data_IF_271235366853
#
_entry.id   IF_271235366853
#
_cell.length_a   1.000
_cell.length_b   1.000
_cell.length_c   1.000
_cell.angle_alpha   90.00
_cell.angle_beta   90.00
_cell.angle_gamma   90.00
#
_symmetry.space_group_name_H-M   'P 1'
#
loop_
_entity.id
_entity.type
_entity.pdbx_description
1 polymer ?
#
# COMPACT_ATOMS: atom_id res chain seq x y z
N UNK A 1 31.02 -31.94 -44.46
CA UNK A 1 29.83 -32.42 -43.49
C UNK A 1 29.88 -30.63 -42.63
N UNK A 2 28.74 -30.72 -43.07
CA UNK A 2 28.61 -28.58 -42.44
C UNK A 2 27.87 -29.09 -41.04
N UNK A 3 28.52 -28.83 -39.67
CA UNK A 3 27.62 -28.87 -38.13
C UNK A 3 26.75 -27.84 -38.18
N UNK A 4 25.50 -27.59 -38.09
CA UNK A 4 24.92 -25.99 -38.11
C UNK A 4 25.16 -25.82 -36.75
N UNK A 5 25.35 -24.65 -36.59
CA UNK A 5 25.78 -23.88 -35.10
C UNK A 5 24.12 -23.67 -34.77
N UNK A 6 24.28 -24.33 -33.26
CA UNK A 6 22.99 -24.21 -33.03
C UNK A 6 22.73 -22.53 -32.25
N UNK A 7 22.24 -21.83 -33.09
CA UNK A 7 21.57 -20.55 -32.79
C UNK A 7 21.15 -20.46 -31.21
N UNK A 8 21.87 -20.18 -30.39
CA UNK A 8 20.87 -19.63 -29.25
C UNK A 8 19.57 -18.95 -29.62
N UNK A 9 18.18 -19.29 -29.12
CA UNK A 9 17.30 -18.45 -29.09
C UNK A 9 17.45 -17.80 -27.64
N UNK A 10 18.14 -16.22 -27.90
CA UNK A 10 18.03 -15.45 -26.92
C UNK A 10 16.14 -15.28 -26.60
N UNK A 11 15.85 -15.40 -24.97
CA UNK A 11 14.55 -15.46 -24.99
C UNK A 11 14.02 -13.85 -25.04
N UNK A 12 12.85 -13.57 -25.90
CA UNK A 12 12.34 -12.47 -25.84
C UNK A 12 11.44 -11.88 -24.69
N UNK A 13 12.30 -11.18 -23.63
CA UNK A 13 11.29 -10.48 -22.77
C UNK A 13 10.49 -9.38 -22.97
N UNK A 14 9.14 -10.08 -23.45
CA UNK A 14 8.19 -8.40 -23.56
C UNK A 14 8.00 -7.95 -21.87
N UNK A 15 7.82 -6.64 -21.77
CA UNK A 15 7.56 -6.35 -20.80
C UNK A 15 6.38 -6.06 -20.92
N UNK A 16 6.01 -6.21 -19.33
CA UNK A 16 4.46 -6.05 -18.82
C UNK A 16 3.82 -4.79 -18.63
N UNK A 17 2.51 -4.82 -19.63
CA UNK A 17 2.17 -3.53 -19.71
C UNK A 17 0.91 -3.32 -18.65
N UNK A 18 1.00 -3.17 -17.21
CA UNK A 18 -0.44 -3.51 -16.66
C UNK A 18 -1.07 -2.38 -17.02
N UNK A 19 -2.48 -2.92 -16.95
CA UNK A 19 -3.53 -1.62 -17.17
C UNK A 19 -4.44 -1.30 -16.21
N UNK A 20 -4.63 0.05 -15.84
CA UNK A 20 -4.99 0.56 -14.73
C UNK A 20 -6.54 -0.58 -13.78
N UNK A 21 -7.29 -1.44 -14.55
CA UNK A 21 -8.54 -2.24 -14.19
C UNK A 21 -7.58 -3.24 -13.72
N UNK A 22 -6.70 -3.74 -14.27
CA UNK A 22 -5.68 -4.89 -13.28
C UNK A 22 -5.46 -4.17 -11.62
N UNK A 23 -5.07 -3.30 -11.91
CA UNK A 23 -4.42 -2.72 -10.48
C UNK A 23 -6.35 -3.08 -9.21
N UNK A 24 -6.76 -1.98 -10.35
CA UNK A 24 -8.25 -2.10 -9.37
C UNK A 24 -8.69 -3.59 -8.89
N UNK A 25 -8.67 -4.42 -9.62
CA UNK A 25 -9.15 -5.83 -9.04
C UNK A 25 -7.85 -6.64 -8.52
N UNK A 26 -6.88 -6.43 -8.47
CA UNK A 26 -5.94 -6.98 -7.20
C UNK A 26 -6.41 -5.88 -5.91
N UNK A 27 -6.53 -4.82 -6.05
CA UNK A 27 -6.66 -3.89 -4.99
C UNK A 27 -8.06 -4.02 -4.44
N UNK A 28 -8.99 -4.66 -4.83
CA UNK A 28 -10.05 -5.28 -4.46
C UNK A 28 -10.01 -6.83 -3.76
N UNK A 29 -9.28 -7.38 -4.14
CA UNK A 29 -8.72 -9.43 -4.26
C UNK A 29 -8.45 -9.15 -2.52
N UNK A 30 -7.06 -7.98 -2.65
CA UNK A 30 -6.38 -7.86 -1.10
C UNK A 30 -6.65 -7.63 -0.26
N UNK A 31 -7.66 -6.98 -0.11
CA UNK A 31 -8.68 -6.60 1.37
C UNK A 31 -9.67 -7.81 1.40
N UNK A 32 -9.19 -8.32 2.56
CA UNK A 32 -10.44 -9.73 3.09
C UNK A 32 -11.35 -9.30 3.70
N UNK A 33 -11.85 -7.38 4.24
CA UNK A 33 -12.99 -6.92 4.97
C UNK A 33 -12.91 -5.71 4.89
N UNK A 34 -13.75 -4.65 5.53
CA UNK A 34 -14.10 -3.80 5.56
C UNK A 34 -13.38 -3.14 7.15
N UNK A 35 -13.24 -4.15 7.76
CA UNK A 35 -12.64 -3.99 9.39
C UNK A 35 -10.85 -4.01 9.03
N UNK A 36 -10.58 -4.93 8.30
CA UNK A 36 -9.32 -5.19 8.34
C UNK A 36 -8.49 -3.60 7.16
N UNK A 37 -9.33 -3.19 6.32
CA UNK A 37 -9.40 -2.01 5.63
C UNK A 37 -9.40 -1.05 6.88
N UNK A 38 -10.33 -1.12 7.42
CA UNK A 38 -9.69 0.51 8.68
C UNK A 38 -9.00 0.04 9.05
N UNK A 39 -8.51 -1.05 9.76
CA UNK A 39 -7.58 -1.27 10.68
C UNK A 39 -6.07 -0.89 10.24
N UNK A 40 -5.79 -1.30 9.01
CA UNK A 40 -4.57 -0.62 8.22
C UNK A 40 -4.38 0.72 7.77
N UNK A 41 -5.70 1.63 8.21
CA UNK A 41 -5.85 3.08 7.97
C UNK A 41 -4.85 3.85 8.97
N UNK A 42 -5.60 3.26 10.16
CA UNK A 42 -5.53 2.82 12.00
C UNK A 42 -3.75 2.73 12.33
N UNK A 43 -3.48 1.32 11.85
CA UNK A 43 -1.81 1.23 11.52
C UNK A 43 -1.24 2.37 10.99
N UNK A 44 -1.04 2.83 9.98
CA UNK A 44 -0.68 3.34 8.52
C UNK A 44 -0.31 5.04 9.96
N UNK A 45 -1.91 5.45 10.62
CA UNK A 45 -1.46 6.56 11.41
C UNK A 45 -1.32 6.65 12.67
N UNK A 46 -0.83 5.72 13.33
CA UNK A 46 0.05 4.86 14.02
C UNK A 46 1.86 5.03 13.65
N UNK A 47 1.69 4.37 12.77
CA UNK A 47 3.35 4.68 11.83
C UNK A 47 3.86 5.90 11.77
N UNK A 48 2.71 6.91 11.62
CA UNK A 48 3.19 8.28 11.40
C UNK A 48 2.89 9.16 12.35
N UNK A 49 3.18 8.41 13.60
CA UNK A 49 3.11 8.98 14.97
C UNK A 49 2.15 9.55 15.51
N UNK A 50 1.06 9.58 14.78
CA UNK A 50 -0.10 10.43 15.36
C UNK A 50 -1.00 10.13 16.87
N UNK A 51 -1.31 10.80 17.61
CA UNK A 51 -1.28 10.72 18.72
C UNK A 51 -3.17 10.45 19.22
N UNK A 52 -3.67 11.07 18.20
CA UNK A 52 -5.24 10.75 18.10
C UNK A 52 -5.80 11.01 16.22
N UNK A 53 -6.65 9.85 16.17
CA UNK A 53 -7.18 9.40 15.44
C UNK A 53 -8.84 8.92 15.39
N UNK A 54 -9.47 10.11 14.30
CA UNK A 54 -10.50 10.51 14.29
C UNK A 54 -11.17 9.41 13.24
N UNK A 55 -12.34 8.84 13.44
CA UNK A 55 -12.97 8.21 12.42
C UNK A 55 -14.78 8.62 12.56
N UNK A 56 -15.03 9.20 11.56
CA UNK A 56 -16.32 9.75 11.61
C UNK A 56 -17.05 8.84 9.90
N UNK A 57 -18.62 8.63 10.76
CA UNK A 57 -19.14 7.95 9.90
C UNK A 57 -20.12 8.20 9.54
N UNK A 58 -20.82 9.04 7.94
CA UNK A 58 -21.59 10.27 7.56
C UNK A 58 -22.55 9.00 6.98
N UNK A 59 -23.79 9.07 6.97
CA UNK A 59 -25.51 8.69 6.62
C UNK A 59 -25.37 9.11 4.95
N UNK A 60 -25.83 8.60 4.00
CA UNK A 60 -26.15 9.13 2.48
C UNK A 60 -27.15 9.98 3.00
N UNK A 61 -27.71 11.67 2.75
CA UNK A 61 -28.99 12.49 2.68
C UNK A 61 -28.93 12.26 0.65
N UNK A 62 -30.12 12.72 0.81
CA UNK A 62 -30.45 13.22 -0.55
C UNK A 62 -29.63 14.66 -1.50
N UNK A 63 -28.91 15.39 -0.37
CA UNK A 63 -27.66 15.56 -0.69
C UNK A 63 -26.11 15.52 -1.27
N UNK A 64 -26.29 14.24 -0.84
CA UNK A 64 -24.95 13.62 -0.61
C UNK A 64 -24.59 12.44 -0.30
N UNK A 65 -23.50 11.73 -0.63
CA UNK A 65 -23.60 10.11 -0.45
C UNK A 65 -22.98 9.79 0.87
N UNK A 66 -23.38 8.60 1.49
CA UNK A 66 -22.79 8.47 2.83
C UNK A 66 -20.57 8.07 2.43
N UNK A 67 -20.55 8.35 3.82
CA UNK A 67 -19.03 8.59 4.04
C UNK A 67 -18.47 8.46 4.60
N UNK A 68 -17.02 7.07 5.02
CA UNK A 68 -16.45 7.14 6.18
C UNK A 68 -14.88 7.99 6.01
N UNK A 69 -14.72 8.75 7.11
CA UNK A 69 -13.51 9.39 6.76
C UNK A 69 -12.82 9.37 8.14
N UNK A 70 -11.83 8.44 8.32
CA UNK A 70 -10.16 8.62 8.77
C UNK A 70 -9.68 9.88 8.65
N UNK A 71 -9.17 10.65 9.91
CA UNK A 71 -8.28 11.82 10.16
C UNK A 71 -7.10 11.49 11.37
N UNK A 72 -5.68 11.81 11.26
CA UNK A 72 -5.01 11.59 11.99
C UNK A 72 -4.36 12.77 12.71
N UNK A 73 -3.41 13.01 13.14
CA UNK A 73 -2.40 14.39 13.68
C UNK A 73 -0.84 13.76 13.66
N UNK A 74 -0.92 12.98 12.68
CA UNK A 74 0.60 12.09 12.28
C UNK A 74 1.25 13.30 11.87
N UNK A 75 2.57 12.99 11.10
CA UNK A 75 4.14 13.82 10.80
C UNK A 75 3.05 13.92 9.31
N UNK A 76 2.17 13.09 8.93
CA UNK A 76 1.90 13.43 7.16
C UNK A 76 2.65 13.03 6.22
N UNK A 77 2.66 13.85 4.96
CA UNK A 77 3.23 13.61 3.68
C UNK A 77 3.25 14.37 3.17
N UNK A 78 4.46 15.33 2.49
CA UNK A 78 4.65 15.94 1.64
C UNK A 78 3.46 15.82 -0.06
N UNK A 79 3.16 16.87 -0.42
CA UNK A 79 3.19 16.03 -1.78
C UNK A 79 4.07 15.56 -2.89
N UNK A 80 5.37 15.50 -2.53
CA UNK A 80 6.24 15.43 -3.45
C UNK A 80 6.22 13.42 -2.98
N UNK A 81 6.41 13.36 -1.70
CA UNK A 81 6.32 12.08 -1.24
C UNK A 81 4.80 10.89 -1.54
N UNK A 82 3.76 11.49 -1.77
CA UNK A 82 2.42 11.37 -2.37
C UNK A 82 2.88 10.83 -3.77
N UNK A 83 3.11 11.75 -4.49
CA UNK A 83 3.18 11.44 -6.15
C UNK A 83 4.42 11.14 -6.22
N UNK A 84 5.83 10.78 -5.71
CA UNK A 84 6.61 10.13 -6.27
C UNK A 84 6.75 8.49 -5.85
N UNK A 85 6.15 8.66 -4.26
CA UNK A 85 6.29 7.44 -3.28
C UNK A 85 4.97 6.72 -3.04
N UNK A 86 4.23 7.77 -2.98
CA UNK A 86 2.86 6.36 -2.77
C UNK A 86 2.07 5.77 -3.42
N UNK A 87 2.08 7.09 -5.42
CA UNK A 87 1.58 6.57 -6.02
C UNK A 87 2.71 5.18 -7.27
N UNK A 88 3.60 4.80 -6.76
CA UNK A 88 4.35 3.60 -6.96
C UNK A 88 4.02 2.25 -6.42
N UNK A 89 3.22 2.09 -6.25
CA UNK A 89 3.14 0.42 -5.92
C UNK A 89 4.02 -0.56 -5.97
N UNK A 90 4.59 -1.63 -5.30
CA UNK A 90 5.42 -2.13 -5.27
C UNK A 90 7.01 -2.12 -5.41
N UNK A 91 7.80 -0.50 -5.25
CA UNK A 91 8.86 0.05 -5.15
C UNK A 91 9.31 -0.58 -4.03
N UNK A 92 10.53 -0.96 -3.38
CA UNK A 92 11.34 -0.99 -2.51
C UNK A 92 11.88 0.55 -1.85
N UNK A 93 11.03 1.59 -1.98
CA UNK A 93 11.61 2.87 -1.18
C UNK A 93 11.35 3.20 0.00
N UNK A 94 10.74 2.45 0.92
CA UNK A 94 10.67 2.95 2.06
C UNK A 94 11.56 2.11 2.84
N UNK A 95 13.04 3.00 3.55
CA UNK A 95 13.48 2.51 4.36
C UNK A 95 12.96 3.23 5.63
N UNK A 96 11.89 2.05 6.37
CA UNK A 96 11.20 2.53 7.59
C UNK A 96 12.43 2.71 8.54
N UNK A 97 12.57 3.42 9.10
CA UNK A 97 12.78 3.89 10.78
C UNK A 97 12.15 2.50 11.65
N UNK A 98 12.48 1.98 12.07
CA UNK A 98 12.03 0.78 13.17
C UNK A 98 11.26 1.50 14.59
N UNK A 99 11.50 3.18 14.65
CA UNK A 99 11.69 3.07 15.80
C UNK A 99 10.98 5.20 15.55
N UNK A 100 9.91 5.42 15.28
CA UNK A 100 8.94 6.87 15.44
C UNK A 100 9.86 7.77 16.05
N UNK A 101 9.72 9.44 15.78
CA UNK A 101 10.55 10.51 16.41
C UNK A 101 10.36 10.07 17.72
N UNK A 102 8.48 9.73 18.44
CA UNK A 102 8.38 9.69 19.47
C UNK A 102 8.90 8.35 20.32
N UNK A 103 9.53 7.46 19.66
CA UNK A 103 9.94 6.24 20.35
C UNK A 103 9.43 4.62 19.67
N UNK A 104 8.06 4.88 19.25
CA UNK A 104 7.12 4.18 18.72
C UNK A 104 7.53 2.94 18.07
N UNK A 105 7.56 1.61 17.67
CA UNK A 105 7.67 1.02 17.11
C UNK A 105 6.72 0.48 16.22
N UNK A 106 7.55 0.67 14.97
CA UNK A 106 6.46 0.64 13.94
C UNK A 106 5.86 -0.86 14.00
N UNK A 107 4.20 -0.63 12.97
CA UNK A 107 3.38 -1.64 13.16
C UNK A 107 3.82 -2.46 12.01
N UNK A 108 4.46 -1.67 10.74
CA UNK A 108 4.17 -2.18 9.54
C UNK A 108 4.95 -3.53 8.71
N UNK A 109 4.83 -4.46 9.46
CA UNK A 109 5.26 -5.79 9.13
C UNK A 109 3.99 -6.78 9.05
N UNK A 110 3.12 -7.02 8.06
CA UNK A 110 2.21 -8.13 7.89
C UNK A 110 2.59 -9.64 8.83
N UNK A 111 1.70 -10.26 9.51
CA UNK A 111 2.10 -10.74 10.73
C UNK A 111 2.00 -12.08 10.04
N UNK A 112 3.56 -12.11 9.67
CA UNK A 112 4.25 -13.25 9.43
C UNK A 112 3.63 -14.61 10.90
N UNK A 113 2.54 -15.78 10.54
CA UNK A 113 2.41 -16.50 11.25
C UNK A 113 3.92 -16.93 11.93
N UNK A 114 4.04 -17.33 12.99
CA UNK A 114 5.29 -17.41 14.01
C UNK A 114 5.30 -19.28 14.11
N UNK A 115 6.31 -19.80 13.19
CA UNK A 115 6.30 -21.03 13.01
C UNK A 115 6.52 -21.44 14.43
N UNK A 116 5.71 -22.57 14.67
CA UNK A 116 5.54 -22.90 15.95
C UNK A 116 6.57 -24.18 16.49
#
# INVERSE_FOLDING_TARGET
MNVPEVGTTAGRHQPLRPRARLMLTLGLELISSEAVALSELVKNSYDADASTVVISLRDGTPEGPASLTVLDDGVGMSSDTVMRTWLEPATPSRRRRKVSPTGRRSLGEPNRPRPR
#
